data_IF_795821819970
#
_entry.id   IF_795821819970
#
_cell.length_a   1.000
_cell.length_b   1.000
_cell.length_c   1.000
_cell.angle_alpha   90.00
_cell.angle_beta   90.00
_cell.angle_gamma   90.00
#
_symmetry.space_group_name_H-M   'P 1'
#
loop_
_entity.id
_entity.type
_entity.pdbx_description
1 polymer ?
#
# COMPACT_ATOMS: atom_id res chain seq x y z
N UNK A 1 17.36 3.50 10.65
CA UNK A 1 18.11 2.69 9.57
C UNK A 1 17.57 1.34 9.70
N UNK A 2 16.90 0.68 9.15
CA UNK A 2 16.48 -0.91 9.05
C UNK A 2 17.82 -1.23 8.59
N UNK A 3 18.05 -2.61 9.32
CA UNK A 3 19.43 -3.47 9.59
C UNK A 3 19.36 -4.59 9.21
N UNK A 4 19.87 -5.62 9.04
CA UNK A 4 19.35 -6.73 8.30
C UNK A 4 18.94 -7.03 7.36
N UNK A 5 19.69 -6.07 5.74
CA UNK A 5 18.51 -6.51 4.67
C UNK A 5 19.22 -7.79 3.68
N UNK A 6 18.76 -8.68 3.70
CA UNK A 6 19.09 -10.01 2.60
C UNK A 6 18.72 -9.78 0.78
N UNK A 7 19.63 -10.25 -0.04
CA UNK A 7 18.93 -9.92 -1.06
C UNK A 7 17.44 -10.86 -1.17
N UNK A 8 16.75 -10.58 -1.81
CA UNK A 8 15.49 -11.02 -1.81
C UNK A 8 14.38 -9.93 -0.97
N UNK A 9 14.73 -8.66 -0.34
CA UNK A 9 13.62 -8.42 0.60
C UNK A 9 13.08 -7.12 -0.15
N UNK A 10 12.00 -6.98 0.00
CA UNK A 10 10.92 -6.14 -0.40
C UNK A 10 11.33 -5.01 0.32
N UNK A 11 11.71 -3.35 0.14
CA UNK A 11 11.83 -2.32 0.82
C UNK A 11 11.20 -1.17 -0.04
N UNK A 12 10.59 0.10 1.00
CA UNK A 12 10.09 1.10 0.46
C UNK A 12 11.29 2.23 1.03
N UNK A 13 11.87 2.98 -0.67
CA UNK A 13 13.16 3.78 -0.01
C UNK A 13 12.18 4.97 -0.02
N UNK A 14 12.77 6.52 0.47
CA UNK A 14 12.42 7.43 0.90
C UNK A 14 14.14 8.57 1.09
N UNK A 15 14.10 9.24 -0.33
CA UNK A 15 15.36 10.28 0.00
C UNK A 15 16.85 9.39 0.05
N UNK A 16 16.96 8.30 -0.86
CA UNK A 16 17.75 7.40 -0.84
C UNK A 16 18.24 6.60 0.49
N UNK A 17 17.14 6.63 1.38
CA UNK A 17 17.00 5.36 3.13
C UNK A 17 16.33 4.52 2.46
N UNK A 18 16.31 3.46 2.99
CA UNK A 18 15.62 2.86 3.49
C UNK A 18 14.72 2.55 4.37
N UNK A 19 13.19 3.38 4.53
CA UNK A 19 12.26 3.52 5.74
C UNK A 19 11.83 2.36 6.06
N UNK A 20 11.22 1.53 5.23
CA UNK A 20 10.92 0.11 5.57
C UNK A 20 10.83 -0.87 5.07
N UNK A 21 11.16 -2.22 5.86
CA UNK A 21 11.14 -3.51 5.33
C UNK A 21 9.36 -3.99 5.21
N UNK A 22 9.15 -4.45 4.11
CA UNK A 22 7.57 -4.59 3.23
C UNK A 22 8.21 -6.10 3.53
N UNK A 23 6.92 -7.36 3.15
CA UNK A 23 6.84 -8.70 2.57
C UNK A 23 6.06 -8.76 0.82
N UNK A 24 6.05 -9.37 0.65
CA UNK A 24 5.88 -9.83 -0.64
C UNK A 24 4.41 -9.60 -1.43
N UNK A 25 3.71 -10.12 -0.64
CA UNK A 25 1.94 -9.73 -0.37
C UNK A 25 1.97 -7.59 -0.78
N UNK A 26 2.54 -7.13 0.59
CA UNK A 26 2.33 -5.95 0.78
C UNK A 26 3.23 -5.31 -0.55
N UNK A 27 4.18 -6.04 -1.40
CA UNK A 27 4.89 -5.68 -2.41
C UNK A 27 4.30 -5.97 -3.65
N UNK A 28 3.57 -6.83 -4.04
CA UNK A 28 2.32 -6.68 -4.95
C UNK A 28 1.03 -6.15 -5.06
N UNK A 29 0.80 -5.87 -3.45
CA UNK A 29 -0.27 -4.64 -3.86
C UNK A 29 -0.14 -3.71 -4.22
N UNK A 30 1.16 -2.84 -3.62
CA UNK A 30 1.86 -1.73 -4.08
C UNK A 30 2.03 -1.61 -5.65
N UNK A 31 2.54 -2.51 -6.11
CA UNK A 31 3.00 -2.54 -7.57
C UNK A 31 1.60 -2.74 -8.19
N UNK A 32 0.53 -3.80 -7.97
CA UNK A 32 -0.53 -3.28 -8.62
C UNK A 32 -1.60 -1.93 -8.82
N UNK A 33 -1.23 -1.61 -7.71
CA UNK A 33 -2.06 -0.18 -7.02
C UNK A 33 -1.16 0.96 -7.86
N UNK A 34 0.16 1.31 -8.03
CA UNK A 34 1.25 2.05 -8.98
C UNK A 34 0.53 1.75 -10.78
N UNK A 35 0.56 0.39 -10.76
CA UNK A 35 -0.17 0.06 -12.17
C UNK A 35 -1.16 0.86 -12.70
N UNK A 36 -2.37 0.69 -12.26
CA UNK A 36 -3.37 0.62 -12.36
C UNK A 36 -3.81 2.75 -12.05
N UNK A 37 -2.87 3.14 -11.60
CA UNK A 37 -2.60 4.70 -11.70
C UNK A 37 -2.15 5.21 -12.50
N UNK A 38 -1.16 4.48 -13.06
CA UNK A 38 -0.36 4.87 -14.34
C UNK A 38 -1.39 4.64 -15.60
N UNK A 39 -1.87 2.99 -15.75
CA UNK A 39 -3.34 2.66 -16.32
C UNK A 39 -3.66 4.01 -17.04
N UNK A 40 -4.78 4.48 -15.79
CA UNK A 40 -5.51 5.72 -15.55
C UNK A 40 -5.02 6.92 -15.77
N UNK A 41 -4.20 7.31 -15.66
CA UNK A 41 -3.48 8.47 -15.85
C UNK A 41 -2.84 9.19 -17.52
N UNK A 42 -3.03 7.37 -18.18
CA UNK A 42 -2.74 7.01 -20.00
C UNK A 42 -3.40 6.94 -20.25
N UNK A 43 -4.67 7.06 -19.69
CA UNK A 43 -6.09 6.71 -20.61
C UNK A 43 -6.45 4.87 -20.76
N UNK A 44 -5.61 4.13 -20.03
CA UNK A 44 -5.63 2.39 -20.85
C UNK A 44 -6.85 2.24 -19.48
N UNK A 45 -7.55 1.50 -19.79
CA UNK A 45 -8.09 0.39 -18.84
C UNK A 45 -7.68 0.01 -17.29
N UNK A 46 -7.92 0.43 -16.68
CA UNK A 46 -7.74 0.79 -15.18
C UNK A 46 -9.06 -0.32 -14.51
N UNK A 47 -8.35 -1.44 -13.55
CA UNK A 47 -9.66 -2.17 -12.78
C UNK A 47 -8.94 -1.61 -11.67
N UNK A 48 -9.50 -0.61 -10.57
CA UNK A 48 -9.60 0.33 -9.47
C UNK A 48 -10.04 -1.00 -9.09
N UNK A 49 -11.46 -1.65 -9.06
CA UNK A 49 -11.43 -2.37 -7.67
C UNK A 49 -10.74 -3.98 -7.61
N UNK A 50 -9.76 -4.56 -8.46
CA UNK A 50 -8.68 -5.49 -8.33
C UNK A 50 -7.63 -4.83 -7.56
N UNK A 51 -7.40 -3.20 -8.12
CA UNK A 51 -5.53 -2.92 -7.37
C UNK A 51 -6.00 -2.17 -6.20
N UNK A 52 -7.62 -1.72 -5.70
CA UNK A 52 -7.87 -1.28 -4.25
C UNK A 52 -8.83 -1.96 -3.53
N UNK A 53 -8.43 -3.40 -3.79
CA UNK A 53 -9.84 -4.24 -3.31
C UNK A 53 -9.34 -4.14 -1.49
N UNK A 54 -8.07 -4.05 -1.12
CA UNK A 54 -7.80 -4.15 0.13
C UNK A 54 -8.34 -2.75 1.21
N UNK A 55 -7.84 -1.57 0.04
CA UNK A 55 -8.76 0.00 0.47
C UNK A 55 -10.55 -0.15 0.82
N UNK A 56 -10.68 -1.09 -0.21
CA UNK A 56 -12.19 -1.20 -0.61
C UNK A 56 -13.02 -2.32 1.21
N UNK A 57 -12.01 -3.66 1.02
CA UNK A 57 -12.58 -4.60 2.16
C UNK A 57 -12.66 -3.64 3.07
N UNK A 58 -12.25 -2.65 3.30
CA UNK A 58 -11.93 -1.57 5.07
C UNK A 58 -12.63 -0.27 4.97
N UNK A 59 -13.60 -0.26 3.53
CA UNK A 59 -13.55 0.82 3.71
C UNK A 59 -15.09 1.37 4.70
N UNK A 60 -14.53 2.28 5.42
CA UNK A 60 -16.56 2.81 6.38
C UNK A 60 -15.49 1.91 7.41
N UNK A 61 -13.89 1.65 7.78
CA UNK A 61 -13.99 0.76 9.41
C UNK A 61 -12.65 1.91 9.59
N UNK A 62 -13.37 2.92 10.47
CA UNK A 62 -12.73 3.94 11.45
C UNK A 62 -11.65 3.66 12.13
N UNK A 63 -10.52 3.89 11.71
CA UNK A 63 -9.37 3.53 12.87
C UNK A 63 -9.64 3.69 14.64
N UNK A 64 -8.69 2.48 15.14
CA UNK A 64 -9.55 1.99 16.83
C UNK A 64 -9.14 3.97 17.44
N UNK A 65 -8.43 4.40 17.49
CA UNK A 65 -8.50 5.93 17.76
C UNK A 65 -9.45 6.97 17.48
N UNK A 66 -10.08 6.59 16.36
CA UNK A 66 -11.53 7.25 15.46
C UNK A 66 -12.31 6.76 16.54
N UNK A 67 -12.80 5.60 16.44
CA UNK A 67 -13.94 4.67 17.28
C UNK A 67 -13.62 4.70 18.78
N UNK A 68 -12.88 4.73 19.20
CA UNK A 68 -12.68 5.08 21.15
C UNK A 68 -13.39 6.58 20.74
N UNK A 69 -13.38 7.33 20.11
CA UNK A 69 -13.97 8.76 20.11
C UNK A 69 -15.58 8.68 19.57
N UNK A 70 -16.08 8.06 18.88
CA UNK A 70 -17.48 7.83 18.39
C UNK A 70 -18.05 7.14 19.92
N UNK A 71 -17.51 6.60 20.32
CA UNK A 71 -18.42 5.49 21.68
C UNK A 71 -18.52 6.35 22.61
N UNK A 72 -18.18 7.76 22.81
CA UNK A 72 -18.11 8.76 24.25
C UNK A 72 -18.97 9.67 23.98
#
# INVERSE_FOLDING_TARGET
MVEGLIPGDFVLVFRNEVIRRIDETEAHQIEAALACVEAAMTGKAADTDAAFADILANTGKLPEHLERMRSA
#
